data_IF_877676222208
#
_entry.id   IF_877676222208
#
_cell.length_a   1.000
_cell.length_b   1.000
_cell.length_c   1.000
_cell.angle_alpha   90.00
_cell.angle_beta   90.00
_cell.angle_gamma   90.00
#
_symmetry.space_group_name_H-M   'P 1'
#
loop_
_entity.id
_entity.type
_entity.pdbx_description
1 polymer ?
#
# COMPACT_ATOMS: atom_id res chain seq x y z
N UNK A 1 -13.58 -13.10 -5.94
CA UNK A 1 -13.24 -11.85 -5.41
C UNK A 1 -11.79 -12.19 -4.76
N UNK A 2 -11.00 -11.06 -4.69
CA UNK A 2 -9.52 -11.47 -3.95
C UNK A 2 -10.02 -10.74 -2.60
N UNK A 3 -9.79 -10.67 -1.71
CA UNK A 3 -9.17 -10.18 -0.34
C UNK A 3 -8.21 -10.11 0.25
N UNK A 4 -7.90 -9.85 1.21
CA UNK A 4 -6.42 -8.93 1.79
C UNK A 4 -5.51 -10.06 2.02
N UNK A 5 -6.66 -11.61 3.46
CA UNK A 5 -5.93 -12.40 3.34
C UNK A 5 -5.34 -13.13 2.41
N UNK A 6 -5.63 -13.14 1.10
CA UNK A 6 -5.77 -14.38 -0.06
C UNK A 6 -4.40 -13.43 -0.73
N UNK A 7 -4.69 -12.27 -0.78
CA UNK A 7 -3.34 -11.45 -1.37
C UNK A 7 -2.21 -11.15 -0.18
N UNK A 8 -2.24 -11.50 0.40
CA UNK A 8 -0.84 -11.83 1.60
C UNK A 8 -0.53 -13.28 1.15
N UNK A 9 -1.01 -13.82 1.13
CA UNK A 9 -0.94 -15.51 0.75
C UNK A 9 0.05 -15.56 -0.09
N UNK A 10 -0.31 -14.79 -1.48
CA UNK A 10 0.25 -14.48 -2.92
C UNK A 10 2.01 -14.21 -2.73
N UNK A 11 2.60 -14.97 -3.82
CA UNK A 11 4.21 -14.82 -4.16
C UNK A 11 4.37 -13.06 -4.48
N UNK A 12 5.48 -12.71 -4.23
CA UNK A 12 6.10 -11.47 -4.35
C UNK A 12 5.54 -10.99 -5.98
N UNK A 13 5.78 -11.88 -7.31
CA UNK A 13 5.25 -11.51 -8.67
C UNK A 13 3.70 -11.18 -8.60
N UNK A 14 3.29 -12.07 -8.26
CA UNK A 14 1.79 -11.58 -8.42
C UNK A 14 1.49 -11.25 -7.32
N UNK A 15 1.75 -10.38 -6.62
CA UNK A 15 1.62 -9.30 -5.14
C UNK A 15 1.80 -7.70 -6.29
N UNK A 16 2.64 -7.91 -7.01
CA UNK A 16 3.35 -6.98 -7.51
C UNK A 16 2.45 -6.51 -9.07
N UNK A 17 2.01 -7.73 -9.38
CA UNK A 17 1.26 -7.68 -10.59
C UNK A 17 -0.41 -7.00 -10.24
N UNK A 18 -0.77 -7.41 -9.13
CA UNK A 18 -2.30 -7.09 -8.31
C UNK A 18 -1.58 -5.68 -7.84
N UNK A 19 -1.15 -5.05 -7.36
CA UNK A 19 -0.80 -3.37 -7.32
C UNK A 19 -0.62 -3.29 -8.23
N UNK A 20 -0.06 -3.40 -9.35
CA UNK A 20 -0.40 -2.72 -10.44
C UNK A 20 -1.51 -2.65 -11.49
N UNK A 21 -2.49 -3.19 -10.85
CA UNK A 21 -4.25 -2.93 -11.42
C UNK A 21 -4.84 -1.91 -10.37
N UNK A 22 -4.10 -1.60 -8.99
CA UNK A 22 -4.69 -0.44 -8.31
C UNK A 22 -4.56 0.96 -8.93
N UNK A 23 -5.70 1.27 -7.76
CA UNK A 23 -5.56 2.97 -7.89
C UNK A 23 -4.69 3.80 -6.58
N UNK A 24 -4.46 3.92 -7.50
CA UNK A 24 -2.83 4.65 -6.27
C UNK A 24 -4.01 5.88 -5.39
N UNK A 25 -3.34 5.85 -4.22
CA UNK A 25 -4.24 6.72 -3.09
C UNK A 25 -3.56 7.57 -2.54
N UNK A 26 -2.46 7.41 -1.76
CA UNK A 26 -1.29 8.77 -1.05
C UNK A 26 -0.17 7.76 -0.92
N UNK A 27 0.87 8.15 -0.79
CA UNK A 27 2.08 7.83 -0.06
C UNK A 27 2.67 8.87 1.20
N UNK A 28 3.19 7.74 1.65
CA UNK A 28 3.87 8.75 2.80
C UNK A 28 5.49 8.11 2.95
N UNK A 29 6.22 9.03 4.06
CA UNK A 29 7.55 8.62 4.13
C UNK A 29 7.40 8.74 5.73
N UNK A 30 7.74 7.20 5.74
CA UNK A 30 8.63 6.83 7.35
C UNK A 30 10.09 7.38 7.43
N UNK A 31 10.88 6.75 8.59
CA UNK A 31 12.36 7.08 8.95
C UNK A 31 13.37 5.90 8.19
N UNK A 32 12.54 4.76 7.81
CA UNK A 32 13.11 4.05 7.01
C UNK A 32 13.24 3.30 5.86
N UNK A 33 11.52 3.89 5.55
CA UNK A 33 10.55 3.20 4.41
C UNK A 33 9.99 4.30 4.10
N UNK A 34 10.04 4.83 2.52
CA UNK A 34 8.87 4.95 1.42
C UNK A 34 7.66 3.95 1.58
N UNK A 35 6.36 4.69 2.19
CA UNK A 35 5.16 3.66 1.58
C UNK A 35 3.92 3.86 1.07
N UNK A 36 3.96 3.34 -0.25
CA UNK A 36 2.60 3.66 -0.88
C UNK A 36 0.99 3.12 -0.58
N UNK A 37 0.25 3.83 -0.53
CA UNK A 37 -0.89 3.24 -0.71
C UNK A 37 -1.79 2.99 -2.24
N UNK A 38 -2.41 1.65 -1.98
CA UNK A 38 -3.26 1.25 -3.18
C UNK A 38 -4.44 0.82 -2.77
N UNK A 39 -5.50 1.46 -3.43
CA UNK A 39 -7.25 0.54 -3.48
C UNK A 39 -6.91 -0.48 -4.32
N UNK A 40 -7.11 -1.43 -4.26
CA UNK A 40 -7.30 -2.88 -5.22
C UNK A 40 -8.83 -3.47 -5.09
N UNK A 41 -9.54 -3.37 -5.66
CA UNK A 41 -11.30 -3.29 -5.61
C UNK A 41 -11.19 -3.12 -4.42
N UNK A 42 -11.66 -3.95 -3.34
CA UNK A 42 -12.56 -3.80 -2.08
C UNK A 42 -11.27 -4.06 -1.11
N UNK A 43 -10.22 -3.60 -1.52
CA UNK A 43 -9.24 -3.45 0.19
C UNK A 43 -7.89 -2.28 -0.41
N UNK A 44 -7.09 -2.30 1.02
CA UNK A 44 -5.92 -1.46 0.91
C UNK A 44 -4.73 -2.37 0.79
N UNK A 45 -3.46 -1.58 -0.45
CA UNK A 45 -2.08 -2.41 -0.13
C UNK A 45 -1.35 -1.17 0.46
N UNK A 46 -0.49 -1.49 1.24
CA UNK A 46 0.46 -0.76 1.60
C UNK A 46 1.95 -1.28 0.85
N UNK A 47 2.57 -0.48 0.24
CA UNK A 47 3.53 -1.31 -1.03
C UNK A 47 4.68 -0.42 0.14
N UNK A 48 5.73 -1.20 0.96
CA UNK A 48 6.94 -0.76 1.60
C UNK A 48 8.11 -0.56 0.59
N UNK A 49 8.39 0.86 0.47
CA UNK A 49 10.12 0.53 -0.63
C UNK A 49 11.08 1.15 0.54
N UNK A 50 12.38 0.17 0.38
CA UNK A 50 13.41 0.76 1.16
C UNK A 50 13.78 2.00 0.87
N UNK A 51 14.37 2.87 1.39
CA UNK A 51 14.59 4.05 1.21
C UNK A 51 16.09 4.34 0.18
N UNK A 52 16.78 3.27 0.90
CA UNK A 52 18.36 3.55 0.21
C UNK A 52 18.12 2.59 -1.44
N UNK A 53 17.73 1.49 -1.01
CA UNK A 53 18.02 0.78 -2.52
C UNK A 53 16.34 0.40 -3.40
N UNK A 54 15.57 1.48 -2.78
CA UNK A 54 14.26 1.61 -3.67
C UNK A 54 13.32 0.48 -4.25
N UNK A 55 13.88 -0.44 -3.80
CA UNK A 55 13.47 -1.80 -3.49
C UNK A 55 12.43 -2.02 -3.05
N UNK A 56 11.12 -2.65 -3.26
CA UNK A 56 10.14 -3.50 -2.29
C UNK A 56 10.43 -4.12 -1.63
N UNK A 57 10.35 -3.78 -0.35
CA UNK A 57 11.03 -4.15 1.14
C UNK A 57 9.59 -5.35 1.22
N UNK A 58 8.43 -4.66 1.01
CA UNK A 58 7.25 -5.78 1.73
C UNK A 58 5.90 -5.20 1.68
N UNK A 59 4.93 -5.92 1.09
CA UNK A 59 3.52 -5.59 0.85
C UNK A 59 2.55 -5.81 2.20
N UNK A 60 2.01 -5.12 2.64
CA UNK A 60 0.72 -5.11 3.44
C UNK A 60 -0.75 -5.04 3.23
N UNK A 61 -1.42 -6.23 2.87
CA UNK A 61 -3.30 -5.88 2.42
C UNK A 61 -3.70 -5.86 3.49
N UNK A 62 -4.71 -5.18 4.04
CA UNK A 62 -5.71 -4.55 5.10
C UNK A 62 -7.01 -4.12 3.95
N UNK A 63 -8.41 -5.04 4.87
CA UNK A 63 -9.75 -4.19 4.39
C UNK A 63 -10.19 -2.99 5.53
N UNK A 64 -9.58 -2.65 6.83
CA UNK A 64 -9.68 -1.78 7.65
C UNK A 64 -9.19 0.08 7.19
N UNK A 65 -10.36 0.61 7.19
CA UNK A 65 -9.83 2.32 7.06
C UNK A 65 -8.92 2.51 8.21
N UNK A 66 -8.76 2.18 9.49
CA UNK A 66 -7.56 2.13 10.39
C UNK A 66 -6.38 2.44 9.94
N UNK A 67 -6.19 1.77 9.31
CA UNK A 67 -4.55 1.97 8.32
C UNK A 67 -4.49 2.97 7.54
N UNK A 68 -5.32 3.51 7.25
CA UNK A 68 -5.49 4.75 6.11
C UNK A 68 -4.97 6.30 7.19
N UNK A 69 -5.65 6.49 8.44
CA UNK A 69 -5.42 7.41 8.88
C UNK A 69 -4.60 7.99 9.08
N UNK A 70 -2.95 7.03 9.13
CA UNK A 70 -1.48 7.79 8.76
C UNK A 70 -1.33 8.94 7.63
N UNK A 71 -2.00 8.46 7.09
CA UNK A 71 -1.97 9.32 5.29
C UNK A 71 -2.79 10.51 4.90
N UNK A 72 -4.02 10.45 5.83
CA UNK A 72 -5.02 11.93 6.21
C UNK A 72 -4.44 13.01 6.83
N UNK A 73 -3.48 12.79 7.60
CA UNK A 73 -2.81 13.69 8.60
C UNK A 73 -1.79 14.93 7.38
N UNK A 74 -1.66 13.94 6.42
CA UNK A 74 -0.86 14.47 5.27
C UNK A 74 -1.25 15.23 4.55
N UNK A 75 -2.72 14.99 4.64
CA UNK A 75 -3.63 15.21 3.13
C UNK A 75 -4.05 16.51 3.94
N UNK A 76 -3.10 17.48 2.84
CA UNK A 76 -3.66 19.11 2.94
C UNK A 76 -4.69 18.90 1.97
N UNK A 77 -6.02 19.35 2.43
CA UNK A 77 -6.91 19.64 1.83
C UNK A 77 -6.81 21.07 0.78
N UNK A 78 -6.64 21.09 -0.41
CA UNK A 78 -6.43 22.78 -0.47
C UNK A 78 -8.00 22.97 -0.89
N UNK A 79 -8.28 24.19 -0.19
CA UNK A 79 -9.43 24.40 0.19
C UNK A 79 -9.29 25.70 -0.83
#
# INVERSE_FOLDING_TARGET
MMNSDHFNALGYLEKTEVVLTGTFLADRITEDHYVRLYNVDQFYVEVFFNRTSRLIADFRAFEHTMFVLPYLDDLKVAV
#
